data_IF_946160003876
#
_entry.id   IF_946160003876
#
_cell.length_a   1.000
_cell.length_b   1.000
_cell.length_c   1.000
_cell.angle_alpha   90.00
_cell.angle_beta   90.00
_cell.angle_gamma   90.00
#
_symmetry.space_group_name_H-M   'P 1'
#
loop_
_entity.id
_entity.type
_entity.pdbx_description
1 polymer ?
#
# COMPACT_ATOMS: atom_id res chain seq x y z
N UNK A 1 -3.52 -16.58 -15.56
CA UNK A 1 -4.62 -15.81 -16.73
C UNK A 1 -3.91 -14.46 -17.12
N UNK A 2 -3.83 -14.27 -18.53
CA UNK A 2 -3.58 -12.65 -18.74
C UNK A 2 -4.33 -11.91 -18.02
N UNK A 3 -5.80 -12.45 -17.95
CA UNK A 3 -7.24 -11.33 -17.57
C UNK A 3 -6.82 -10.74 -15.92
N UNK A 4 -5.97 -11.45 -15.30
CA UNK A 4 -5.84 -11.53 -13.71
C UNK A 4 -4.53 -10.13 -13.96
N UNK A 5 -3.72 -10.11 -14.67
CA UNK A 5 -2.75 -9.40 -14.98
C UNK A 5 -2.97 -8.42 -15.37
N UNK A 6 -4.13 -7.80 -16.18
CA UNK A 6 -4.67 -6.97 -16.76
C UNK A 6 -5.45 -6.39 -16.03
N UNK A 7 -6.19 -7.30 -14.85
CA UNK A 7 -7.00 -6.33 -13.83
C UNK A 7 -5.73 -5.96 -12.63
N UNK A 8 -4.80 -6.52 -12.60
CA UNK A 8 -3.66 -5.53 -11.54
C UNK A 8 -3.59 -4.84 -12.23
N UNK A 9 -2.87 -4.55 -13.18
CA UNK A 9 -2.24 -3.49 -14.14
C UNK A 9 -3.41 -1.69 -13.81
N UNK A 10 -4.57 -2.36 -14.42
CA UNK A 10 -5.79 -1.57 -14.24
C UNK A 10 -5.86 -1.19 -12.88
N UNK A 11 -5.88 -1.82 -12.45
CA UNK A 11 -6.00 -1.64 -10.99
C UNK A 11 -5.15 -0.48 -10.14
N UNK A 12 -3.41 -0.96 -10.60
CA UNK A 12 -2.63 -0.49 -9.78
C UNK A 12 -2.52 1.44 -10.59
N UNK A 13 -3.08 1.27 -11.73
CA UNK A 13 -3.53 2.92 -12.86
C UNK A 13 -4.15 3.55 -12.00
N UNK A 14 -5.95 2.87 -11.45
CA UNK A 14 -6.54 3.45 -11.20
C UNK A 14 -6.06 4.18 -9.44
N UNK A 15 -5.50 3.77 -8.94
CA UNK A 15 -4.84 3.99 -7.22
C UNK A 15 -3.82 4.93 -7.52
N UNK A 16 -3.13 4.66 -8.65
CA UNK A 16 -2.12 5.86 -9.14
C UNK A 16 -2.87 7.19 -9.42
N UNK A 17 -3.74 7.10 -9.96
CA UNK A 17 -4.69 8.51 -10.50
C UNK A 17 -5.29 8.66 -9.35
N UNK A 18 -5.98 8.24 -8.46
CA UNK A 18 -6.55 8.56 -7.08
C UNK A 18 -5.84 8.73 -6.14
N UNK A 19 -4.22 8.57 -5.80
CA UNK A 19 -3.43 8.97 -5.03
C UNK A 19 -3.35 10.84 -5.30
N UNK A 20 -2.78 10.69 -6.87
CA UNK A 20 -2.32 12.30 -7.26
C UNK A 20 -3.62 12.95 -6.85
N UNK A 21 -4.85 12.89 -6.98
CA UNK A 21 -5.99 13.73 -6.45
C UNK A 21 -6.13 14.17 -5.14
N UNK A 22 -5.39 13.19 -4.16
CA UNK A 22 -5.18 13.53 -2.52
C UNK A 22 -4.77 15.16 -2.15
N UNK A 23 -4.02 15.41 -3.61
CA UNK A 23 -3.16 16.86 -2.70
C UNK A 23 -2.96 17.73 -3.97
N UNK A 24 -3.32 18.98 -3.73
CA UNK A 24 -2.95 20.22 -4.83
C UNK A 24 -1.64 20.42 -4.83
N UNK A 25 -0.60 19.99 -3.96
CA UNK A 25 0.93 20.16 -4.66
C UNK A 25 1.36 20.01 -6.06
N UNK A 26 1.62 20.70 -6.88
CA UNK A 26 2.36 20.75 -8.14
C UNK A 26 3.55 19.00 -8.29
N UNK A 27 3.97 19.78 -7.23
CA UNK A 27 5.12 18.72 -7.16
C UNK A 27 5.17 17.49 -6.36
N UNK A 28 3.95 16.60 -6.39
CA UNK A 28 3.68 15.58 -5.87
C UNK A 28 4.07 14.09 -6.87
N UNK A 29 4.67 13.63 -6.18
CA UNK A 29 5.11 12.23 -7.37
C UNK A 29 4.35 11.34 -6.70
N UNK A 30 3.96 9.97 -7.41
CA UNK A 30 4.11 9.06 -7.07
C UNK A 30 5.20 7.92 -6.52
N UNK A 31 5.64 7.84 -5.22
CA UNK A 31 6.63 7.40 -4.83
C UNK A 31 6.00 5.76 -4.75
N UNK A 32 7.32 4.89 -4.51
CA UNK A 32 7.24 3.66 -4.74
C UNK A 32 9.02 2.85 -3.83
N UNK A 33 8.66 1.96 -3.08
CA UNK A 33 9.68 1.91 -2.40
C UNK A 33 10.29 0.03 -2.55
N UNK A 34 11.74 -0.05 -3.11
CA UNK A 34 12.27 -1.09 -3.38
C UNK A 34 13.31 -1.28 -2.54
N UNK A 35 13.46 -2.67 -1.98
CA UNK A 35 14.55 -3.53 -1.31
C UNK A 35 16.24 -3.07 -1.93
N UNK A 36 16.86 -2.90 -1.71
CA UNK A 36 18.10 -2.61 -2.13
C UNK A 36 18.87 -3.83 -1.71
N UNK A 37 18.40 -4.85 -2.11
CA UNK A 37 19.28 -6.10 -1.77
C UNK A 37 20.04 -7.15 -3.15
N UNK A 38 21.39 -7.89 -3.08
CA UNK A 38 21.36 -8.34 -4.50
C UNK A 38 20.64 -9.74 -4.52
N UNK A 39 19.95 -10.45 -5.32
CA UNK A 39 19.63 -11.40 -5.31
C UNK A 39 18.05 -11.82 -4.50
N UNK A 40 17.35 -10.47 -4.35
CA UNK A 40 16.11 -10.47 -3.65
C UNK A 40 15.10 -8.81 -3.67
N UNK A 41 14.75 -9.18 -4.60
CA UNK A 41 14.02 -7.61 -4.69
C UNK A 41 12.54 -7.75 -4.17
N UNK A 42 12.06 -6.59 -3.18
CA UNK A 42 10.74 -7.19 -2.56
C UNK A 42 10.20 -5.43 -3.10
N UNK A 43 9.29 -4.71 -4.06
CA UNK A 43 8.63 -3.83 -4.00
C UNK A 43 7.15 -3.25 -3.68
N UNK A 44 7.23 -2.17 -2.82
CA UNK A 44 5.95 -2.08 -2.37
C UNK A 44 5.47 -0.99 -3.82
N UNK A 45 3.73 -1.07 -4.46
CA UNK A 45 3.53 -0.50 -5.17
C UNK A 45 3.48 0.95 -5.02
N UNK A 46 3.32 1.47 -4.00
CA UNK A 46 3.24 2.39 -3.58
C UNK A 46 3.65 3.12 -2.18
N UNK A 47 4.39 4.13 -1.79
CA UNK A 47 4.36 5.00 -0.63
C UNK A 47 3.85 6.46 -0.32
N UNK A 48 3.06 6.48 0.08
CA UNK A 48 2.41 8.00 0.81
C UNK A 48 3.08 8.77 1.77
N UNK A 49 2.70 9.62 1.92
CA UNK A 49 3.77 10.67 2.89
C UNK A 49 3.01 11.34 3.46
N UNK A 50 2.41 11.38 4.52
CA UNK A 50 1.83 12.44 5.47
C UNK A 50 2.21 12.31 6.52
N UNK A 51 2.16 13.64 7.61
CA UNK A 51 2.72 14.29 8.61
C UNK A 51 3.72 13.43 9.31
N UNK A 52 4.73 13.56 8.39
CA UNK A 52 6.22 12.92 8.40
C UNK A 52 5.74 11.35 8.61
N UNK A 53 5.24 10.93 8.33
CA UNK A 53 5.14 9.38 8.36
C UNK A 53 5.01 8.76 6.65
N UNK A 54 5.18 7.46 6.96
CA UNK A 54 5.33 6.80 5.37
C UNK A 54 4.84 5.45 5.75
N UNK A 55 3.45 5.72 4.75
CA UNK A 55 2.57 4.74 4.88
C UNK A 55 2.62 3.66 3.78
N UNK A 56 3.38 2.41 3.39
CA UNK A 56 3.35 1.57 2.34
C UNK A 56 1.91 0.97 1.80
N UNK A 57 1.49 1.51 0.64
CA UNK A 57 0.57 0.61 -0.24
C UNK A 57 0.50 -0.62 -1.01
N UNK A 58 -0.05 -1.12 -1.14
CA UNK A 58 0.10 -2.50 -2.05
C UNK A 58 -1.40 -2.38 -2.67
N UNK A 59 -1.44 -3.03 -3.98
CA UNK A 59 -3.01 -2.74 -4.69
C UNK A 59 -3.00 -4.45 -4.91
N UNK A 60 -4.08 -4.68 -4.42
CA UNK A 60 -4.32 -6.24 -5.09
C UNK A 60 -6.05 -6.23 -5.19
N UNK A 61 -6.11 -6.49 -6.56
CA UNK A 61 -7.77 -6.78 -7.33
C UNK A 61 -7.73 -8.24 -6.96
N UNK A 62 -7.21 -9.01 -6.95
CA UNK A 62 -7.66 -10.47 -6.74
C UNK A 62 -7.87 -11.37 -5.22
N UNK A 63 -8.42 -12.28 -4.66
CA UNK A 63 -8.41 -12.77 -3.81
C UNK A 63 -7.41 -13.31 -2.93
N UNK A 64 -6.46 -13.86 -3.35
CA UNK A 64 -5.36 -14.65 -2.98
C UNK A 64 -4.04 -13.52 -3.31
N UNK A 65 -3.73 -12.72 -2.09
CA UNK A 65 -2.32 -11.78 -2.02
C UNK A 65 -2.11 -11.47 -1.28
N UNK A 66 -0.34 -12.05 -1.37
CA UNK A 66 0.51 -12.34 -0.24
C UNK A 66 1.00 -10.95 -0.06
N UNK A 67 1.08 -10.76 0.74
CA UNK A 67 1.52 -9.15 1.07
C UNK A 67 3.28 -9.23 1.84
N UNK A 68 4.26 -9.66 1.08
CA UNK A 68 5.44 -10.18 1.29
C UNK A 68 6.12 -8.68 0.98
N UNK A 69 6.47 -8.06 0.08
CA UNK A 69 6.85 -6.70 -0.39
C UNK A 69 6.55 -5.88 0.96
N UNK A 70 5.05 -5.49 1.47
CA UNK A 70 4.46 -4.84 2.32
C UNK A 70 5.41 -5.33 4.04
N UNK A 71 5.27 -6.80 3.99
CA UNK A 71 6.07 -7.42 5.41
C UNK A 71 7.32 -6.81 5.58
N UNK A 72 8.09 -6.98 4.17
CA UNK A 72 9.70 -6.47 3.79
C UNK A 72 9.88 -4.81 4.61
N UNK A 73 8.86 -4.57 3.40
CA UNK A 73 8.97 -2.99 3.94
C UNK A 73 8.74 -2.35 5.72
N UNK A 74 8.06 -3.45 6.04
CA UNK A 74 7.41 -3.24 7.51
C UNK A 74 9.07 -3.20 8.39
N UNK A 75 9.71 -4.69 8.01
CA UNK A 75 10.52 -5.13 8.76
C UNK A 75 12.01 -4.56 8.57
N UNK A 76 11.92 -3.47 7.87
CA UNK A 76 12.95 -2.48 7.18
C UNK A 76 12.28 -0.80 7.27
N UNK A 77 11.34 -0.55 8.48
CA UNK A 77 11.47 0.80 8.92
C UNK A 77 10.97 0.74 9.87
N UNK A 78 10.75 2.05 10.79
CA UNK A 78 9.77 2.14 12.03
C UNK A 78 8.26 2.53 12.10
N UNK A 79 7.83 1.97 10.70
CA UNK A 79 5.96 2.27 10.31
C UNK A 79 5.38 1.18 11.19
N UNK A 80 4.66 1.60 11.99
CA UNK A 80 3.34 0.45 12.52
C UNK A 80 1.80 0.59 11.66
N UNK A 81 1.85 0.98 10.29
CA UNK A 81 0.63 0.71 10.03
C UNK A 81 1.16 0.65 8.66
N UNK A 82 0.17 -0.17 7.49
CA UNK A 82 0.18 -0.08 6.21
C UNK A 82 -1.03 -0.11 5.46
N UNK A 83 -1.22 0.19 3.98
CA UNK A 83 -2.24 -0.10 3.39
C UNK A 83 -2.44 -1.35 2.35
N UNK A 84 -3.47 -1.82 2.86
CA UNK A 84 -3.94 -2.74 1.43
C UNK A 84 -4.75 -2.15 0.92
N UNK A 85 -5.28 -1.81 -0.77
CA UNK A 85 -6.56 -1.61 -1.47
C UNK A 85 -6.70 -2.51 -2.31
N UNK A 86 -8.23 -2.85 -1.79
CA UNK A 86 -8.77 -4.25 -2.72
C UNK A 86 -10.07 -4.34 -2.76
N UNK A 87 -10.78 -5.48 -3.05
CA UNK A 87 -11.93 -5.35 -3.34
C UNK A 87 -13.00 -6.12 -2.49
N UNK A 88 -12.62 -5.87 -1.19
CA UNK A 88 -13.09 -6.52 0.21
C UNK A 88 -13.64 -5.46 0.55
N UNK A 89 -14.45 -5.60 1.74
CA UNK A 89 -15.07 -4.36 2.79
C UNK A 89 -13.84 -3.74 3.55
N UNK A 90 -14.24 -2.91 4.15
CA UNK A 90 -13.16 -2.22 4.85
C UNK A 90 -12.82 -2.93 6.26
N UNK A 91 -11.31 -3.12 6.19
CA UNK A 91 -11.08 -3.76 7.53
C UNK A 91 -9.89 -3.11 8.27
N UNK A 92 -9.37 -3.32 9.42
CA UNK A 92 -7.96 -2.71 10.15
C UNK A 92 -7.51 -4.65 10.86
N UNK A 93 -6.67 -4.71 10.61
CA UNK A 93 -6.08 -6.31 10.97
C UNK A 93 -5.23 -5.66 11.86
N UNK A 94 -4.73 -6.52 12.58
CA UNK A 94 -3.82 -6.69 13.12
C UNK A 94 -2.58 -7.95 12.92
N UNK A 95 -1.69 -7.25 11.79
CA UNK A 95 -0.57 -8.13 11.16
C UNK A 95 0.56 -8.38 11.91
N UNK A 96 1.21 -9.79 11.90
CA UNK A 96 2.59 -10.23 12.19
C UNK A 96 3.55 -10.50 11.55
N UNK A 97 4.25 -9.59 11.46
CA UNK A 97 5.73 -10.40 10.31
C UNK A 97 6.23 -11.66 10.84
N UNK A 98 6.79 -12.21 9.77
CA UNK A 98 7.69 -13.24 10.27
C UNK A 98 9.10 -13.21 11.41
N UNK A 99 9.95 -11.83 11.12
CA UNK A 99 10.74 -11.59 11.89
C UNK A 99 10.14 -11.07 13.12
N UNK A 100 8.37 -10.90 13.47
CA UNK A 100 7.88 -10.65 14.51
C UNK A 100 7.55 -9.39 14.57
N UNK A 101 7.82 -8.61 13.79
CA UNK A 101 7.26 -7.00 13.92
C UNK A 101 5.56 -7.38 13.71
N UNK A 102 5.07 -6.43 14.86
CA UNK A 102 3.67 -6.07 14.56
C UNK A 102 3.03 -4.46 14.25
N UNK A 103 2.04 -4.53 12.84
CA UNK A 103 1.93 -3.53 12.44
C UNK A 103 0.44 -3.69 12.17
N UNK A 104 -0.53 -2.53 11.85
CA UNK A 104 -2.02 -2.69 11.60
C UNK A 104 -1.92 -2.50 10.08
N UNK A 105 -2.81 -3.68 9.52
CA UNK A 105 -3.18 -3.39 8.00
C UNK A 105 -3.98 -2.75 7.71
N UNK A 106 -4.36 -1.40 7.24
CA UNK A 106 -5.68 -1.02 6.73
C UNK A 106 -5.85 -1.84 5.67
N UNK A 107 -7.09 -2.35 5.79
CA UNK A 107 -7.72 -2.65 4.19
C UNK A 107 -8.63 -1.87 3.35
N UNK A 108 -8.28 -1.29 2.58
CA UNK A 108 -9.06 -0.43 1.95
C UNK A 108 -9.78 -0.40 0.61
N UNK A 109 -10.94 -0.53 0.89
CA UNK A 109 -11.89 -0.69 -0.62
C UNK A 109 -11.55 0.02 -1.73
N UNK A 110 -11.75 0.19 -3.23
CA UNK A 110 -11.04 0.92 -3.80
C UNK A 110 -11.88 2.46 -3.84
N UNK A 111 -13.10 2.44 -3.85
CA UNK A 111 -14.13 3.30 -3.74
C UNK A 111 -13.48 4.56 -2.77
N UNK A 112 -12.82 3.88 -1.68
CA UNK A 112 -11.97 4.53 -0.45
C UNK A 112 -10.76 5.07 -0.53
N UNK A 113 -10.23 5.20 -2.46
CA UNK A 113 -9.13 5.98 -2.08
C UNK A 113 -8.69 7.29 -1.95
N UNK A 114 -9.71 7.65 -2.51
CA UNK A 114 -9.72 9.56 -2.39
C UNK A 114 -10.28 9.84 -0.92
N UNK A 115 -9.75 9.43 -0.19
CA UNK A 115 -10.29 9.48 1.57
C UNK A 115 -9.26 8.89 2.30
N UNK A 116 -8.23 8.36 1.59
CA UNK A 116 -6.71 7.96 2.03
C UNK A 116 -6.18 8.90 3.49
N UNK A 117 -6.00 9.69 3.12
CA UNK A 117 -5.37 11.15 3.86
C UNK A 117 -6.16 11.39 5.22
N UNK A 118 -7.36 11.73 4.95
CA UNK A 118 -8.04 11.57 6.11
C UNK A 118 -8.38 10.12 7.43
N UNK A 119 -8.38 9.27 6.24
CA UNK A 119 -8.34 7.91 7.24
C UNK A 119 -7.22 7.89 7.80
N UNK A 120 -5.96 8.19 7.20
CA UNK A 120 -4.71 8.06 8.26
C UNK A 120 -4.15 8.59 9.55
N UNK A 121 -5.36 9.96 9.56
CA UNK A 121 -5.25 10.62 10.72
C UNK A 121 -5.76 10.25 11.82
N UNK A 122 -5.93 9.21 11.73
CA UNK A 122 -7.33 8.11 12.39
C UNK A 122 -5.74 7.16 13.43
N UNK A 123 -4.78 7.00 12.57
CA UNK A 123 -3.25 6.12 13.20
C UNK A 123 -1.92 6.94 12.87
#
# INVERSE_FOLDING_TARGET
DIMDAWRGMIAEQIVAQELLTLTDKVSQKRCFWVRNKSGSNAEVDYVWVQDSMVYPIEVKSGHNAHLRSLHSFMNHSNQTVAVRIWSQPYAVDEVKTADGKEFKLINLPFYLVGKLDSILRRF
#
